data_IF_334548621018
#
_entry.id   IF_334548621018
#
_cell.length_a   1.000
_cell.length_b   1.000
_cell.length_c   1.000
_cell.angle_alpha   90.00
_cell.angle_beta   90.00
_cell.angle_gamma   90.00
#
_symmetry.space_group_name_H-M   'P 1'
#
loop_
_entity.id
_entity.type
_entity.pdbx_description
1 polymer ?
#
# COMPACT_ATOMS: atom_id res chain seq x y z
N UNK A 1 -3.14 -16.33 30.41
CA UNK A 1 -1.95 -16.25 29.14
C UNK A 1 -2.21 -16.82 27.75
N UNK A 2 -3.12 -17.98 27.59
CA UNK A 2 -3.24 -18.43 26.26
C UNK A 2 -3.69 -17.06 25.30
N UNK A 3 -5.10 -16.53 25.60
CA UNK A 3 -5.40 -15.85 24.92
C UNK A 3 -5.04 -14.25 24.30
N UNK A 4 -3.22 -13.56 25.30
CA UNK A 4 -2.92 -12.64 25.02
C UNK A 4 -2.07 -13.29 24.40
N UNK A 5 -1.56 -14.52 23.89
CA UNK A 5 -0.58 -14.96 22.78
C UNK A 5 -1.09 -15.17 21.37
N UNK A 6 -1.90 -15.88 21.27
CA UNK A 6 -2.85 -15.55 20.11
C UNK A 6 -3.47 -14.17 19.84
N UNK A 7 -3.98 -13.11 20.54
CA UNK A 7 -4.05 -11.74 20.59
C UNK A 7 -2.72 -11.16 19.72
N UNK A 8 -1.85 -11.28 20.58
CA UNK A 8 -0.36 -10.82 20.17
C UNK A 8 0.15 -11.39 18.70
N UNK A 9 -0.35 -12.79 18.37
CA UNK A 9 0.20 -12.74 16.77
C UNK A 9 -0.48 -12.41 15.73
N UNK A 10 -2.13 -11.57 15.86
CA UNK A 10 -3.01 -11.40 15.11
C UNK A 10 -2.63 -9.99 14.73
N UNK A 11 -2.29 -9.35 16.37
CA UNK A 11 -1.91 -8.16 15.97
C UNK A 11 -0.37 -7.56 15.32
N UNK A 12 0.33 -8.56 15.93
CA UNK A 12 1.84 -8.40 15.06
C UNK A 12 1.60 -8.58 13.29
N UNK A 13 1.14 -8.90 12.86
CA UNK A 13 1.14 -9.46 11.56
C UNK A 13 0.22 -8.33 10.98
N UNK A 14 -1.18 -7.78 11.68
CA UNK A 14 -1.78 -6.73 11.00
C UNK A 14 -1.72 -5.34 11.13
N UNK A 15 -0.63 -5.24 12.18
CA UNK A 15 -0.45 -3.73 12.58
C UNK A 15 0.71 -3.60 11.10
N UNK A 16 1.66 -3.93 10.68
CA UNK A 16 2.40 -3.79 9.55
C UNK A 16 1.58 -3.77 8.06
N UNK A 17 1.07 -4.74 7.99
CA UNK A 17 0.07 -4.85 6.99
C UNK A 17 -0.73 -3.20 6.38
N UNK A 18 -1.30 -3.49 7.75
CA UNK A 18 -2.16 -1.94 7.53
C UNK A 18 -1.39 -0.65 7.13
N UNK A 19 -0.63 -0.70 8.26
CA UNK A 19 0.62 0.56 7.46
C UNK A 19 1.60 0.79 6.43
N UNK A 20 1.80 -0.31 5.75
CA UNK A 20 2.26 -0.31 4.74
C UNK A 20 0.76 -0.16 3.51
N UNK A 21 -0.44 -0.93 3.49
CA UNK A 21 -1.40 0.00 2.50
C UNK A 21 -2.01 0.98 2.80
N UNK A 22 -1.35 1.60 3.98
CA UNK A 22 -1.95 3.28 4.29
C UNK A 22 -1.20 3.76 3.36
N UNK A 23 0.79 3.96 3.02
CA UNK A 23 1.30 4.59 3.39
C UNK A 23 1.54 4.02 1.32
N UNK A 24 0.96 3.06 1.23
CA UNK A 24 0.48 2.77 -0.50
C UNK A 24 -0.30 3.76 -0.83
N UNK A 25 -1.57 3.45 -0.58
CA UNK A 25 -2.44 4.30 -0.84
C UNK A 25 -2.11 5.72 -1.03
N UNK A 26 -1.36 6.09 0.08
CA UNK A 26 -1.17 7.78 0.41
C UNK A 26 -0.48 8.09 -0.77
N UNK A 27 0.94 7.14 -1.26
CA UNK A 27 1.19 7.82 -2.66
C UNK A 27 0.80 7.22 -3.65
N UNK A 28 0.17 6.73 -4.15
CA UNK A 28 0.07 5.89 -5.50
C UNK A 28 -1.19 6.50 -5.54
N UNK A 29 -2.43 7.21 -4.81
CA UNK A 29 -3.75 7.46 -5.27
C UNK A 29 -4.46 6.00 -6.05
N UNK A 30 -3.96 4.82 -5.81
CA UNK A 30 -4.79 3.65 -6.22
C UNK A 30 -5.96 3.42 -6.03
N UNK A 31 -7.23 4.28 -5.01
CA UNK A 31 -8.46 4.10 -5.34
C UNK A 31 -9.15 5.01 -6.49
N UNK A 32 -8.64 6.35 -6.84
CA UNK A 32 -8.70 6.53 -7.91
C UNK A 32 -9.09 6.03 -9.46
N UNK A 33 -7.67 4.91 -9.21
CA UNK A 33 -7.66 4.01 -10.62
C UNK A 33 -9.18 3.64 -11.24
N UNK A 34 -9.80 3.34 -10.29
CA UNK A 34 -11.20 2.69 -10.76
C UNK A 34 -12.07 3.80 -12.07
N UNK A 35 -11.43 4.73 -11.99
CA UNK A 35 -12.09 6.26 -12.14
C UNK A 35 -11.95 6.16 -13.73
N UNK A 36 -10.84 5.74 -14.19
CA UNK A 36 -10.03 5.50 -15.56
C UNK A 36 -10.57 4.99 -16.29
N UNK A 37 -11.14 5.29 -17.41
CA UNK A 37 -11.95 4.52 -18.59
C UNK A 37 -10.62 3.61 -19.54
N UNK A 38 -9.46 3.92 -19.35
CA UNK A 38 -9.15 2.99 -20.67
C UNK A 38 -7.50 2.36 -20.04
N UNK A 39 -7.62 1.22 -20.05
CA UNK A 39 -6.53 -0.05 -19.70
C UNK A 39 -4.91 0.75 -20.27
N UNK A 40 -5.17 1.52 -21.42
CA UNK A 40 -4.04 2.18 -21.73
C UNK A 40 -3.52 3.14 -20.30
N UNK A 41 -4.68 4.06 -20.23
CA UNK A 41 -4.18 5.32 -18.84
C UNK A 41 -4.73 4.25 -17.68
N UNK A 42 -4.79 3.40 -17.21
CA UNK A 42 -5.00 2.41 -15.84
C UNK A 42 -3.49 2.23 -15.76
N UNK A 43 -3.19 1.05 -16.40
CA UNK A 43 -1.44 0.84 -16.86
C UNK A 43 -0.74 1.67 -16.69
N UNK A 44 -0.60 2.86 -17.03
CA UNK A 44 0.43 3.82 -16.98
C UNK A 44 0.11 4.61 -14.97
N UNK A 45 -1.01 5.37 -15.21
CA UNK A 45 -1.70 5.50 -13.78
C UNK A 45 -1.05 4.54 -12.72
N UNK A 46 -1.54 3.01 -12.62
CA UNK A 46 -0.79 2.39 -11.39
C UNK A 46 0.49 1.94 -11.49
N UNK A 47 1.08 1.79 -12.91
CA UNK A 47 2.52 1.54 -12.48
C UNK A 47 3.43 2.55 -12.65
N UNK A 48 2.80 3.84 -12.89
CA UNK A 48 4.01 4.97 -12.72
C UNK A 48 4.13 5.53 -11.13
N UNK A 49 2.42 5.26 -10.41
CA UNK A 49 2.19 5.58 -9.54
C UNK A 49 3.25 5.11 -8.36
N UNK A 50 3.19 3.58 -8.84
CA UNK A 50 3.88 2.33 -7.57
C UNK A 50 5.45 2.95 -8.44
N UNK A 51 5.96 2.83 -9.33
CA UNK A 51 7.15 3.34 -9.47
C UNK A 51 7.93 4.56 -8.34
N UNK A 52 7.29 5.52 -8.52
CA UNK A 52 7.14 6.74 -8.03
C UNK A 52 7.31 6.57 -6.73
N UNK A 53 6.43 5.98 -5.86
CA UNK A 53 6.10 5.46 -4.71
C UNK A 53 7.28 4.45 -3.77
N UNK A 54 7.90 3.56 -4.68
CA UNK A 54 8.78 2.85 -4.41
C UNK A 54 10.22 3.74 -4.82
N UNK A 55 10.70 4.36 -5.32
CA UNK A 55 11.34 5.12 -5.61
C UNK A 55 11.71 6.13 -4.41
N UNK A 56 10.58 6.98 -3.86
CA UNK A 56 10.58 7.43 -2.89
C UNK A 56 10.78 6.46 -1.54
N UNK A 57 10.21 5.34 -1.52
CA UNK A 57 11.18 4.76 -0.32
C UNK A 57 12.63 4.76 -0.15
N UNK A 58 13.22 4.30 -1.79
CA UNK A 58 14.57 4.77 -1.35
C UNK A 58 15.17 5.82 -1.14
N UNK A 59 14.79 6.72 -1.60
CA UNK A 59 15.61 8.01 -1.88
C UNK A 59 14.98 9.00 -0.89
N UNK A 60 13.85 8.56 0.00
CA UNK A 60 13.98 9.46 1.23
C UNK A 60 14.25 8.60 2.54
N UNK A 61 15.17 8.60 2.78
CA UNK A 61 16.25 8.29 3.99
C UNK A 61 16.74 10.00 4.48
#
# INVERSE_FOLDING_TARGET
MLFIRHFLATVLIRQPIEVLFSWLIEKSDIQKASKVRSTKGLNLHVYGRLAVAFISLIFNS
#
